data_IF_067042495445
#
_entry.id   IF_067042495445
#
_cell.length_a   1.000
_cell.length_b   1.000
_cell.length_c   1.000
_cell.angle_alpha   90.00
_cell.angle_beta   90.00
_cell.angle_gamma   90.00
#
_symmetry.space_group_name_H-M   'P 1'
#
loop_
_entity.id
_entity.type
_entity.pdbx_description
1 polymer ?
#
# COMPACT_ATOMS: atom_id res chain seq x y z
N UNK A 1 -17.28 -18.66 -25.69
CA UNK A 1 -16.35 -19.36 -24.80
C UNK A 1 -15.41 -18.93 -24.27
N UNK A 2 -15.29 -17.69 -23.13
CA UNK A 2 -14.76 -17.09 -22.54
C UNK A 2 -12.75 -18.05 -22.21
N UNK A 3 -12.15 -17.55 -23.05
CA UNK A 3 -10.76 -18.65 -22.60
C UNK A 3 -10.65 -17.63 -21.32
N UNK A 4 -10.38 -18.42 -20.23
CA UNK A 4 -9.93 -18.29 -19.29
C UNK A 4 -8.06 -18.07 -19.16
N UNK A 5 -7.56 -17.19 -19.48
CA UNK A 5 -6.13 -16.99 -19.71
C UNK A 5 -5.70 -17.42 -18.74
N UNK A 6 -4.83 -18.53 -18.32
CA UNK A 6 -4.32 -18.48 -16.65
C UNK A 6 -2.78 -17.57 -17.13
N UNK A 7 -2.94 -16.97 -15.97
CA UNK A 7 -1.66 -16.18 -15.56
C UNK A 7 -0.57 -16.60 -15.96
N UNK A 8 1.01 -16.62 -16.41
CA UNK A 8 1.74 -17.42 -16.78
C UNK A 8 2.66 -16.83 -14.97
N UNK A 9 3.42 -17.91 -15.13
CA UNK A 9 4.70 -17.48 -13.66
C UNK A 9 5.44 -16.10 -13.34
N UNK A 10 5.68 -15.85 -15.07
CA UNK A 10 6.01 -14.21 -15.27
C UNK A 10 5.29 -13.20 -14.67
N UNK A 11 3.89 -13.36 -14.97
CA UNK A 11 2.87 -12.69 -14.95
C UNK A 11 2.95 -12.56 -12.74
N UNK A 12 2.87 -13.29 -12.83
CA UNK A 12 3.03 -13.48 -10.92
C UNK A 12 3.81 -12.91 -10.01
N UNK A 13 5.59 -13.60 -10.48
CA UNK A 13 6.31 -12.90 -10.44
C UNK A 13 6.34 -11.21 -10.71
N UNK A 14 6.04 -10.48 -11.71
CA UNK A 14 6.05 -9.58 -12.08
C UNK A 14 4.89 -8.63 -10.86
N UNK A 15 3.53 -8.99 -10.78
CA UNK A 15 2.64 -8.59 -10.00
C UNK A 15 3.23 -8.68 -8.95
N UNK A 16 3.74 -9.53 -7.99
CA UNK A 16 4.51 -9.91 -6.90
C UNK A 16 5.59 -8.75 -6.68
N UNK A 17 6.90 -8.42 -7.58
CA UNK A 17 7.68 -7.26 -7.24
C UNK A 17 6.85 -5.77 -7.33
N UNK A 18 5.95 -5.83 -8.39
CA UNK A 18 5.64 -4.48 -8.55
C UNK A 18 4.24 -3.82 -7.55
N UNK A 19 3.70 -5.07 -6.83
CA UNK A 19 2.95 -4.72 -5.57
C UNK A 19 3.73 -4.78 -4.46
N UNK A 20 4.62 -5.45 -4.19
CA UNK A 20 5.82 -5.11 -2.89
C UNK A 20 6.49 -3.68 -3.37
N UNK A 21 6.92 -3.35 -4.02
CA UNK A 21 7.63 -1.80 -4.53
C UNK A 21 6.74 -0.96 -4.27
N UNK A 22 5.48 -0.81 -4.85
CA UNK A 22 4.39 -0.01 -4.63
C UNK A 22 4.07 -0.08 -3.00
N UNK A 23 4.00 -1.07 -2.11
CA UNK A 23 3.22 -1.14 -1.07
C UNK A 23 4.61 -0.64 0.02
N UNK A 24 6.01 -0.68 -0.12
CA UNK A 24 6.85 -0.27 0.40
C UNK A 24 7.08 1.11 -0.07
N UNK A 25 6.66 1.68 -1.23
CA UNK A 25 6.99 3.39 -1.22
C UNK A 25 5.75 3.93 -0.85
N UNK A 26 4.46 3.15 -0.59
CA UNK A 26 3.12 3.87 0.32
C UNK A 26 3.46 3.99 1.15
N UNK A 27 4.28 3.33 1.95
CA UNK A 27 3.87 2.89 3.57
C UNK A 27 4.97 3.99 3.55
N UNK A 28 6.15 4.26 3.07
CA UNK A 28 7.04 5.79 3.28
C UNK A 28 6.43 6.67 3.22
N UNK A 29 5.76 7.13 1.88
CA UNK A 29 5.01 8.45 1.73
C UNK A 29 3.49 8.58 3.02
N UNK A 30 2.98 7.91 3.36
CA UNK A 30 1.89 7.63 4.27
C UNK A 30 2.59 7.82 5.27
N UNK A 31 3.41 7.16 5.97
CA UNK A 31 3.96 7.71 7.25
C UNK A 31 4.74 8.79 7.17
N UNK A 32 5.36 9.50 5.91
CA UNK A 32 5.80 10.34 6.28
C UNK A 32 4.79 11.69 6.28
N UNK A 33 3.59 11.37 5.54
CA UNK A 33 2.48 12.12 5.52
C UNK A 33 1.94 12.43 6.89
N UNK A 34 1.24 11.09 7.67
CA UNK A 34 0.99 11.26 8.84
C UNK A 34 2.41 12.27 9.99
N UNK A 35 3.83 11.81 9.87
CA UNK A 35 4.58 12.39 10.75
C UNK A 35 4.48 13.95 10.47
N UNK A 36 4.22 14.94 8.69
CA UNK A 36 4.48 15.84 8.62
C UNK A 36 2.99 16.61 9.05
N UNK A 37 2.02 16.09 8.96
CA UNK A 37 0.74 16.38 9.75
C UNK A 37 0.52 16.26 10.85
N UNK A 38 1.28 15.77 12.11
CA UNK A 38 1.58 15.52 13.60
C UNK A 38 2.55 16.56 13.69
N UNK A 39 3.32 16.99 13.01
CA UNK A 39 4.40 18.05 13.43
C UNK A 39 3.75 19.52 13.15
N UNK A 40 2.90 19.50 12.66
CA UNK A 40 2.59 20.77 11.77
C UNK A 40 1.16 21.39 12.51
N UNK A 41 1.63 22.69 13.60
CA UNK A 41 0.30 22.74 14.46
C UNK A 41 -0.84 23.34 13.92
N UNK A 42 -0.68 23.94 12.50
CA UNK A 42 -1.69 24.28 11.60
C UNK A 42 -2.47 23.46 11.13
N UNK A 43 -2.05 21.97 11.00
CA UNK A 43 -2.66 20.96 10.56
C UNK A 43 -3.85 20.39 11.47
N UNK A 44 -3.29 20.77 12.82
CA UNK A 44 -4.16 20.20 13.73
C UNK A 44 -5.38 20.47 13.66
N UNK A 45 -6.55 20.19 12.75
CA UNK A 45 -7.73 20.77 12.47
C UNK A 45 -8.49 19.50 11.82
N UNK A 46 -10.30 19.46 11.24
CA UNK A 46 -10.43 18.77 11.18
C UNK A 46 -10.21 18.05 9.67
N UNK A 47 -9.71 18.96 9.06
CA UNK A 47 -9.00 18.03 7.38
C UNK A 47 -7.63 17.67 7.94
N UNK A 48 -6.48 18.00 8.78
CA UNK A 48 -5.57 17.24 8.85
C UNK A 48 -5.68 15.70 9.75
N UNK A 49 -7.19 15.61 10.74
CA UNK A 49 -6.99 14.54 11.10
C UNK A 49 -7.72 13.44 9.95
N UNK A 50 -8.25 13.81 8.93
CA UNK A 50 -9.12 12.95 7.99
C UNK A 50 -7.95 13.15 7.57
N UNK A 51 -6.75 13.74 6.99
CA UNK A 51 -6.02 12.81 5.95
C UNK A 51 -4.93 12.28 6.68
N UNK A 52 -4.95 12.08 8.10
CA UNK A 52 -4.67 11.12 8.93
C UNK A 52 -5.11 9.27 8.82
N UNK A 53 -6.33 9.89 9.24
CA UNK A 53 -7.20 8.86 9.12
C UNK A 53 -7.01 7.98 7.58
N UNK A 54 -7.17 8.54 6.59
CA UNK A 54 -7.07 8.52 5.33
C UNK A 54 -5.44 7.42 5.50
N UNK A 55 -4.20 8.37 5.50
CA UNK A 55 -3.15 7.63 5.37
C UNK A 55 -2.81 6.26 6.18
N UNK A 56 -3.44 6.45 7.90
CA UNK A 56 -3.66 5.35 8.46
C UNK A 56 -4.15 3.92 7.66
N UNK A 57 -5.66 4.24 7.20
CA UNK A 57 -5.93 3.31 6.31
C UNK A 57 -5.41 2.94 5.19
N UNK A 58 -4.78 3.49 4.58
CA UNK A 58 -3.56 3.13 3.31
C UNK A 58 -2.33 2.17 4.25
N UNK A 59 -2.19 2.58 5.26
CA UNK A 59 -0.82 2.07 5.72
C UNK A 59 -1.47 -0.08 5.65
N UNK A 60 -2.42 0.24 6.45
CA UNK A 60 -3.28 -1.01 6.69
C UNK A 60 -3.18 -1.68 5.17
N UNK A 61 -3.94 -1.23 4.51
CA UNK A 61 -4.21 -1.55 3.02
C UNK A 61 -2.60 -2.26 2.34
N UNK A 62 -1.57 -1.29 2.85
CA UNK A 62 -0.22 -1.82 2.14
C UNK A 62 0.32 -2.71 2.34
N UNK A 63 0.27 -2.85 3.99
CA UNK A 63 0.67 -3.69 5.13
C UNK A 63 0.21 -5.33 4.53
N UNK A 64 -1.36 -5.56 3.93
CA UNK A 64 -1.46 -6.50 3.23
C UNK A 64 -0.89 -6.92 2.23
N UNK A 65 -0.79 -5.54 1.46
CA UNK A 65 -0.42 -6.25 -0.40
C UNK A 65 1.04 -6.15 0.18
N UNK A 66 1.76 -5.65 1.19
CA UNK A 66 3.57 -6.10 1.31
C UNK A 66 3.54 -7.90 1.30
N UNK A 67 2.62 -8.51 2.40
CA UNK A 67 2.71 -9.87 3.29
C UNK A 67 1.83 -10.67 2.37
N UNK A 68 0.94 -10.55 1.70
CA UNK A 68 -0.32 -11.29 1.02
C UNK A 68 0.71 -11.73 -0.52
N UNK A 69 0.63 -10.91 -1.39
CA UNK A 69 0.88 -11.10 -2.29
C UNK A 69 2.21 -12.23 -3.02
N UNK A 70 3.28 -11.69 -1.42
CA UNK A 70 4.81 -12.34 -1.90
C UNK A 70 4.47 -13.84 -1.17
N UNK A 71 3.91 -14.01 -0.21
CA UNK A 71 3.06 -15.03 0.10
C UNK A 71 2.33 -16.07 -0.75
N UNK A 72 1.46 -15.58 -1.48
CA UNK A 72 0.84 -16.28 -2.71
C UNK A 72 2.41 -16.90 -3.26
N UNK A 73 3.25 -15.94 -3.77
CA UNK A 73 4.53 -16.71 -4.80
C UNK A 73 5.40 -17.67 -4.36
N UNK A 74 5.50 -17.69 -2.70
CA UNK A 74 5.95 -18.82 -2.18
C UNK A 74 5.18 -20.07 -1.05
N UNK A 75 4.18 -19.54 -1.29
CA UNK A 75 3.43 -21.49 -0.75
C UNK A 75 2.39 -21.37 -1.78
#
# INVERSE_FOLDING_TARGET
MEQVVQPSRSDEIYAAVISLTLSVLGIITNGAAIVVIASTKHMHNAFGYVCVSQAVGDLGVLIVFATWVPAKLIL
#
